data_IF_859300224963
#
_entry.id   IF_859300224963
#
_cell.length_a   1.000
_cell.length_b   1.000
_cell.length_c   1.000
_cell.angle_alpha   90.00
_cell.angle_beta   90.00
_cell.angle_gamma   90.00
#
_symmetry.space_group_name_H-M   'P 1'
#
loop_
_entity.id
_entity.type
_entity.pdbx_description
1 polymer ?
#
# COMPACT_ATOMS: atom_id res chain seq x y z
N UNK A 1 -41.09 19.50 -23.03
CA UNK A 1 -40.75 18.29 -23.47
C UNK A 1 -40.88 18.06 -24.85
N UNK A 2 -39.38 17.73 -25.50
CA UNK A 2 -39.55 17.67 -26.95
C UNK A 2 -38.41 16.30 -27.10
N UNK A 3 -39.13 15.46 -27.87
CA UNK A 3 -38.80 14.08 -28.29
C UNK A 3 -37.46 13.86 -28.96
N UNK A 4 -36.92 12.68 -28.29
CA UNK A 4 -35.44 11.93 -28.50
C UNK A 4 -35.44 11.38 -29.56
N UNK A 5 -35.02 12.14 -31.02
CA UNK A 5 -35.21 11.06 -32.13
C UNK A 5 -33.81 10.30 -32.14
N UNK A 6 -34.46 8.85 -32.00
CA UNK A 6 -33.27 7.90 -32.35
C UNK A 6 -32.56 7.58 -33.84
N UNK A 7 -30.93 7.62 -33.53
CA UNK A 7 -30.74 7.24 -34.57
C UNK A 7 -30.09 6.27 -35.39
N UNK A 8 -30.47 5.37 -36.51
CA UNK A 8 -29.98 3.77 -36.54
C UNK A 8 -28.18 4.25 -36.50
N UNK A 9 -27.86 2.98 -35.61
CA UNK A 9 -26.63 2.71 -35.59
C UNK A 9 -25.86 1.68 -36.67
N UNK A 10 -25.18 3.11 -37.58
CA UNK A 10 -24.25 2.02 -38.67
C UNK A 10 -23.06 1.52 -38.56
N UNK A 11 -23.27 0.15 -39.07
CA UNK A 11 -21.70 -0.78 -38.46
C UNK A 11 -20.61 -0.09 -39.14
N UNK A 12 -20.04 -0.22 -38.93
CA UNK A 12 -18.89 -0.21 -39.46
C UNK A 12 -17.89 -1.34 -39.53
N UNK A 13 -17.95 -1.58 -40.91
CA UNK A 13 -17.05 -2.81 -41.49
C UNK A 13 -15.46 -3.11 -40.81
N UNK A 14 -15.54 -4.40 -40.39
CA UNK A 14 -14.15 -5.17 -39.92
C UNK A 14 -12.97 -4.51 -40.66
N UNK A 15 -12.16 -4.10 -40.03
CA UNK A 15 -11.04 -3.54 -40.86
C UNK A 15 -9.93 -5.10 -39.78
N UNK A 16 -9.65 -5.68 -41.16
CA UNK A 16 -8.36 -6.56 -40.45
C UNK A 16 -7.04 -6.34 -40.95
N UNK A 17 -6.46 -6.23 -39.79
CA UNK A 17 -4.84 -5.83 -39.82
C UNK A 17 -4.43 -6.76 -38.78
N UNK A 18 -3.43 -7.51 -38.83
CA UNK A 18 -2.28 -8.24 -38.33
C UNK A 18 -2.14 -8.36 -36.87
N UNK A 19 -2.66 -9.20 -36.18
CA UNK A 19 -2.02 -10.21 -35.21
C UNK A 19 -0.53 -9.74 -35.31
N UNK A 20 0.04 -8.68 -34.78
CA UNK A 20 1.55 -8.62 -34.33
C UNK A 20 1.47 -9.97 -33.35
N UNK A 21 2.29 -11.11 -33.64
CA UNK A 21 1.99 -12.34 -32.54
C UNK A 21 3.53 -11.89 -31.78
N UNK A 22 3.37 -10.52 -31.21
CA UNK A 22 4.58 -10.72 -29.81
C UNK A 22 4.08 -11.51 -28.96
N UNK A 23 5.02 -12.56 -28.42
CA UNK A 23 5.03 -13.00 -27.22
C UNK A 23 5.24 -12.36 -26.24
N UNK A 24 3.75 -11.61 -25.69
CA UNK A 24 4.10 -11.53 -24.25
C UNK A 24 4.73 -12.26 -23.41
N UNK A 25 5.89 -12.07 -22.82
CA UNK A 25 6.63 -13.09 -21.91
C UNK A 25 5.78 -13.09 -20.69
N UNK A 26 4.94 -13.56 -20.43
CA UNK A 26 4.12 -13.76 -18.54
C UNK A 26 5.50 -13.50 -17.77
N UNK A 27 5.97 -12.39 -17.23
CA UNK A 27 6.57 -11.86 -16.46
C UNK A 27 5.72 -12.61 -14.99
N UNK A 28 5.92 -14.02 -14.70
CA UNK A 28 5.53 -13.95 -13.38
C UNK A 28 5.99 -13.29 -12.16
N UNK A 29 5.04 -12.69 -11.42
CA UNK A 29 5.56 -11.60 -10.51
C UNK A 29 5.78 -13.13 -9.79
N UNK A 30 6.55 -13.56 -8.96
CA UNK A 30 6.49 -14.22 -7.65
C UNK A 30 6.42 -13.74 -7.01
N UNK A 31 5.03 -14.05 -6.08
CA UNK A 31 4.80 -13.34 -4.59
C UNK A 31 5.44 -13.93 -3.51
N UNK A 32 6.09 -13.13 -2.76
CA UNK A 32 6.54 -13.62 -1.58
C UNK A 32 5.51 -13.16 -0.15
N UNK A 33 5.16 -13.93 0.66
CA UNK A 33 4.49 -13.23 1.61
C UNK A 33 5.64 -13.63 3.16
N UNK A 34 5.49 -12.19 3.66
CA UNK A 34 6.18 -12.28 5.14
C UNK A 34 5.31 -12.49 5.95
N UNK A 35 5.46 -13.45 6.40
CA UNK A 35 4.91 -14.08 7.56
C UNK A 35 5.12 -13.72 9.10
N UNK A 36 4.64 -13.14 10.16
CA UNK A 36 4.37 -12.42 11.12
C UNK A 36 4.09 -13.64 12.33
N UNK A 37 4.80 -14.01 12.59
CA UNK A 37 4.71 -14.76 14.46
C UNK A 37 4.58 -14.16 15.33
N UNK A 38 4.09 -13.83 16.04
CA UNK A 38 3.39 -12.50 17.37
C UNK A 38 4.15 -12.70 18.58
N UNK A 39 4.29 -14.80 18.89
CA UNK A 39 5.28 -15.21 19.68
C UNK A 39 6.38 -15.46 19.67
N UNK A 40 7.35 -14.52 18.64
CA UNK A 40 8.81 -15.05 18.50
C UNK A 40 9.31 -13.40 18.01
N UNK A 41 8.36 -12.19 18.21
CA UNK A 41 9.15 -11.46 17.71
C UNK A 41 9.93 -10.75 18.82
N UNK A 42 11.34 -10.71 18.35
CA UNK A 42 12.33 -10.30 18.60
C UNK A 42 12.35 -8.40 18.03
N UNK A 43 12.05 -7.51 18.46
CA UNK A 43 11.68 -6.17 17.85
C UNK A 43 13.27 -5.47 18.00
N UNK A 44 13.83 -5.15 16.84
CA UNK A 44 14.88 -4.22 16.71
C UNK A 44 14.33 -3.06 16.40
N UNK A 45 14.91 -2.02 17.38
CA UNK A 45 14.77 -0.85 17.39
C UNK A 45 14.89 0.15 15.90
N UNK A 46 15.38 -0.27 15.38
CA UNK A 46 16.22 -0.01 14.11
C UNK A 46 15.76 -0.48 12.54
N UNK A 47 14.56 -1.53 13.13
CA UNK A 47 14.07 -2.52 11.76
C UNK A 47 12.74 -1.74 11.42
N UNK A 48 12.44 -1.86 10.39
CA UNK A 48 11.06 -1.20 9.92
C UNK A 48 10.51 -2.26 8.78
N UNK A 49 9.03 -2.64 8.83
CA UNK A 49 8.78 -3.24 8.20
C UNK A 49 7.63 -2.23 6.57
N UNK A 50 8.07 -2.72 5.55
CA UNK A 50 7.35 -1.83 4.77
C UNK A 50 5.99 -2.20 4.59
N UNK A 51 4.96 -2.04 4.41
CA UNK A 51 3.59 -2.54 4.05
C UNK A 51 2.90 -1.87 3.66
N UNK A 52 2.54 -1.95 1.86
CA UNK A 52 1.84 -1.39 0.73
C UNK A 52 0.52 -0.93 1.31
N UNK A 53 0.03 -2.04 2.13
CA UNK A 53 -1.14 -2.16 2.71
C UNK A 53 -1.82 -0.82 4.10
N UNK A 54 -0.44 -0.73 4.58
CA UNK A 54 -0.56 -0.10 5.65
C UNK A 54 -0.55 1.98 5.55
N UNK A 55 -1.94 2.55 6.00
CA UNK A 55 -1.96 4.08 6.09
C UNK A 55 -1.19 5.14 6.39
N UNK A 56 -0.61 4.22 7.45
CA UNK A 56 0.33 5.34 8.74
C UNK A 56 1.36 4.38 9.03
N UNK A 57 2.44 5.32 9.35
CA UNK A 57 3.64 4.82 9.96
C UNK A 57 3.48 4.87 11.76
N UNK A 58 4.15 4.02 12.28
CA UNK A 58 3.96 3.98 13.42
C UNK A 58 5.14 3.21 14.27
N UNK A 59 5.37 3.30 15.59
CA UNK A 59 6.65 3.03 15.76
C UNK A 59 6.37 2.75 17.36
N UNK A 60 6.75 1.55 18.32
CA UNK A 60 6.33 1.41 19.71
C UNK A 60 7.46 2.26 20.43
N UNK A 61 8.59 2.32 19.81
CA UNK A 61 9.87 3.55 20.48
C UNK A 61 9.85 4.60 20.13
N UNK A 62 9.68 5.39 21.31
CA UNK A 62 9.88 6.51 21.70
C UNK A 62 11.09 7.33 21.35
N UNK A 63 12.14 6.38 21.22
CA UNK A 63 13.49 6.40 21.46
C UNK A 63 14.33 6.93 20.13
N UNK A 64 13.44 6.73 19.20
CA UNK A 64 14.14 6.95 17.59
C UNK A 64 12.91 8.55 17.00
N UNK A 65 12.47 8.96 17.96
CA UNK A 65 11.62 9.97 17.79
C UNK A 65 12.69 11.02 18.26
N UNK A 66 12.83 12.10 17.25
CA UNK A 66 14.20 13.06 17.39
C UNK A 66 13.29 14.23 17.94
N UNK A 67 12.17 13.91 17.63
CA UNK A 67 11.33 15.94 18.07
C UNK A 67 10.24 14.98 18.89
N UNK A 68 9.83 13.64 19.24
CA UNK A 68 8.79 13.43 20.18
C UNK A 68 7.79 14.35 20.58
N UNK A 69 6.75 14.77 20.58
CA UNK A 69 6.35 15.00 21.57
C UNK A 69 4.86 14.30 21.91
N UNK A 70 4.09 14.52 23.43
CA UNK A 70 3.10 13.85 23.82
C UNK A 70 2.30 14.50 23.59
N UNK A 71 1.27 13.67 22.58
CA UNK A 71 -0.47 13.78 22.02
C UNK A 71 -1.08 12.80 21.73
N UNK A 72 -2.66 13.85 21.96
CA UNK A 72 -3.76 12.64 21.97
C UNK A 72 -4.49 13.04 21.06
N UNK A 73 -4.04 11.91 20.12
CA UNK A 73 -4.48 11.97 18.24
C UNK A 73 -5.93 11.48 18.49
N UNK A 74 -6.18 10.45 19.22
CA UNK A 74 -7.10 9.04 19.31
C UNK A 74 -6.66 7.86 19.28
N UNK A 75 -6.62 7.21 17.81
CA UNK A 75 -6.14 5.30 18.25
C UNK A 75 -6.26 5.09 16.37
N UNK A 76 -4.80 4.27 16.27
CA UNK A 76 -5.23 4.04 15.20
C UNK A 76 -5.60 2.62 14.69
N UNK A 77 -5.80 1.84 13.81
CA UNK A 77 -6.42 0.17 13.63
C UNK A 77 -5.46 -0.75 12.95
N UNK A 78 -4.92 -1.59 14.20
CA UNK A 78 -3.90 -2.70 13.18
C UNK A 78 -4.83 -3.39 12.46
N UNK A 79 -3.97 -4.12 11.59
CA UNK A 79 -3.95 -4.87 10.52
C UNK A 79 -5.08 -6.23 11.80
N UNK A 80 -5.10 -6.75 12.39
CA UNK A 80 -5.62 -7.39 13.62
C UNK A 80 -6.92 -6.94 14.19
N UNK A 81 -7.84 -5.59 13.47
CA UNK A 81 -8.84 -5.24 14.14
C UNK A 81 -8.82 -4.44 15.13
N UNK A 82 -7.52 -4.25 15.83
CA UNK A 82 -7.19 -3.70 17.35
C UNK A 82 -7.29 -2.40 17.17
N UNK A 83 -7.96 -1.72 18.09
CA UNK A 83 -7.38 0.31 18.21
C UNK A 83 -6.31 0.17 18.86
N UNK A 84 -5.30 0.95 18.79
CA UNK A 84 -4.08 1.44 19.30
C UNK A 84 -4.27 2.60 19.41
N UNK A 85 -3.84 3.01 21.01
CA UNK A 85 -3.96 4.29 21.07
C UNK A 85 -2.40 5.05 20.71
N UNK A 86 -2.72 6.40 20.19
CA UNK A 86 -2.00 7.46 19.48
C UNK A 86 -0.87 8.00 20.93
N UNK A 87 0.35 7.71 21.32
CA UNK A 87 0.70 8.74 22.53
C UNK A 87 1.68 9.73 22.26
N UNK A 88 1.89 9.72 20.83
CA UNK A 88 2.58 11.09 20.05
C UNK A 88 3.26 11.16 18.54
N UNK A 89 3.94 12.03 18.53
CA UNK A 89 4.57 12.02 17.20
C UNK A 89 5.70 12.84 17.07
N UNK A 90 6.40 12.32 16.18
CA UNK A 90 7.76 12.91 16.20
C UNK A 90 8.47 12.51 14.58
N UNK A 91 9.67 13.01 14.13
CA UNK A 91 10.29 12.50 12.89
C UNK A 91 11.14 11.18 13.15
N UNK A 92 11.06 10.10 12.57
CA UNK A 92 11.89 8.98 12.53
C UNK A 92 13.19 9.52 11.57
N UNK A 93 14.10 9.18 11.26
CA UNK A 93 15.15 9.37 10.67
C UNK A 93 14.98 7.63 9.66
N UNK A 94 15.33 7.45 8.75
CA UNK A 94 15.11 6.14 7.83
C UNK A 94 16.31 5.74 6.99
N UNK A 95 17.18 5.06 7.03
CA UNK A 95 18.30 4.99 6.37
C UNK A 95 17.61 4.13 5.02
N UNK A 96 17.27 4.32 4.12
CA UNK A 96 17.40 3.07 3.19
C UNK A 96 18.26 2.94 2.48
N UNK A 97 19.06 1.93 2.34
CA UNK A 97 20.03 1.45 1.38
C UNK A 97 19.33 0.94 -0.65
N UNK A 98 19.91 1.92 -1.21
CA UNK A 98 19.23 1.79 -2.69
C UNK A 98 20.31 0.64 -3.02
N UNK A 99 19.42 -0.51 -3.32
CA UNK A 99 19.71 -1.79 -4.04
C UNK A 99 20.30 -2.09 -5.34
#
# INVERSE_FOLDING_TARGET
MVEQKHHPRKANKKDENNEASGSVAAVSREYRALCMNKKEQVYNINEWTLDSGATDHMTPFKEILSDFIEVNLGTVIAADGNRLKIKGKGKALLDIEDY
#
